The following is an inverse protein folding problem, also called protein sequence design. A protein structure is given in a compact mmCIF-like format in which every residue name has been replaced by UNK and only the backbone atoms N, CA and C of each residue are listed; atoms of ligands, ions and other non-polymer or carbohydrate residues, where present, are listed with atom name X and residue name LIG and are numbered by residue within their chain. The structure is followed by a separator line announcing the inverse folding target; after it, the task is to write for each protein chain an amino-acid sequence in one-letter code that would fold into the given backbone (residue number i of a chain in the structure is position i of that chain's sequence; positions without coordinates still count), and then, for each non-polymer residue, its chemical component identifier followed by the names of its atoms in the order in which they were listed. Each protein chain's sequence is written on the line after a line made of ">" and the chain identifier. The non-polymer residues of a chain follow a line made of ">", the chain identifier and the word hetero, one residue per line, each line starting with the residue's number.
data_IF_402881225483
#
_entry.id   IF_402881225483
#
_cell.length_a   1.000
_cell.length_b   1.000
_cell.length_c   1.000
_cell.angle_alpha   90.00
_cell.angle_beta   90.00
_cell.angle_gamma   90.00
#
_symmetry.space_group_name_H-M   'P 1'
#
loop_
_entity.id
_entity.type
_entity.pdbx_description
1 polymer ?
#
# COMPACT_ATOMS: atom_id res chain seq x y z
N UNK A 1 -53.60 54.10 -33.24
CA UNK A 1 -53.88 55.18 -32.98
C UNK A 1 -52.59 55.92 -33.33
N UNK A 2 -52.24 56.72 -33.95
CA UNK A 2 -51.46 58.12 -34.11
C UNK A 2 -50.26 57.82 -33.77
N UNK A 3 -49.37 57.58 -34.65
CA UNK A 3 -48.73 58.77 -35.68
C UNK A 3 -47.72 59.34 -35.34
N UNK A 4 -46.63 58.94 -35.76
CA UNK A 4 -45.40 60.34 -36.66
C UNK A 4 -44.49 61.26 -36.05
N UNK A 5 -43.38 61.83 -36.16
CA UNK A 5 -42.77 61.78 -37.26
C UNK A 5 -40.95 62.07 -37.03
N UNK A 6 -40.11 61.90 -37.90
CA UNK A 6 -39.60 62.79 -38.57
C UNK A 6 -38.82 63.96 -38.12
N UNK A 7 -37.47 64.00 -37.79
CA UNK A 7 -36.71 64.82 -38.25
C UNK A 7 -35.51 65.09 -38.49
N UNK A 8 -34.26 64.98 -39.28
CA UNK A 8 -33.44 64.93 -39.65
C UNK A 8 -32.86 66.47 -39.49
N UNK A 9 -31.26 65.99 -39.04
CA UNK A 9 -30.71 67.83 -38.92
C UNK A 9 -29.09 67.21 -38.82
N UNK A 10 -28.43 67.35 -39.94
CA UNK A 10 -26.71 67.50 -40.30
C UNK A 10 -26.56 69.03 -39.37
N UNK A 11 -25.09 68.47 -38.49
CA UNK A 11 -24.30 69.79 -38.49
C UNK A 11 -22.91 69.27 -38.28
N UNK A 12 -21.85 69.59 -38.95
CA UNK A 12 -20.39 69.58 -38.93
C UNK A 12 -19.65 69.41 -37.12
N UNK A 13 -18.99 68.76 -37.21
CA UNK A 13 -17.33 69.36 -37.31
C UNK A 13 -17.12 69.69 -35.79
N UNK A 14 -16.13 68.62 -35.60
CA UNK A 14 -14.61 69.16 -34.60
C UNK A 14 -14.17 68.21 -34.42
N UNK A 15 -13.28 67.74 -35.39
CA UNK A 15 -12.20 66.83 -34.81
C UNK A 15 -10.98 67.14 -33.69
N UNK A 16 -11.30 66.56 -32.53
CA UNK A 16 -10.46 67.00 -31.36
C UNK A 16 -9.56 65.80 -30.87
N UNK A 17 -8.67 65.54 -31.64
CA UNK A 17 -7.21 64.68 -31.09
C UNK A 17 -6.76 64.25 -29.84
N UNK A 18 -8.09 63.37 -28.99
CA UNK A 18 -7.53 62.99 -28.04
C UNK A 18 -6.36 61.94 -28.09
N UNK A 19 -5.07 62.32 -27.21
CA UNK A 19 -3.85 61.24 -26.94
C UNK A 19 -4.71 60.96 -26.35
N UNK A 20 -4.96 59.06 -26.38
CA UNK A 20 -4.68 58.44 -25.58
C UNK A 20 -3.59 57.85 -25.41
N UNK A 21 -3.23 58.09 -24.08
CA UNK A 21 -2.11 57.64 -23.38
C UNK A 21 -2.64 56.00 -23.23
N UNK A 22 -1.32 55.45 -23.97
CA UNK A 22 -1.50 53.94 -23.40
C UNK A 22 -1.05 53.29 -21.87
N UNK A 23 -2.23 53.13 -21.22
CA UNK A 23 -1.66 52.76 -19.58
C UNK A 23 -1.18 51.56 -20.32
N UNK A 24 0.15 51.03 -19.93
CA UNK A 24 0.96 50.03 -20.13
C UNK A 24 0.40 48.97 -18.59
N UNK A 25 -0.41 48.02 -18.90
CA UNK A 25 -0.90 47.52 -18.96
C UNK A 25 0.07 46.31 -17.65
N UNK A 26 -0.05 46.23 -16.59
CA UNK A 26 1.29 45.40 -15.90
C UNK A 26 0.50 43.68 -15.89
N UNK A 27 1.61 43.75 -17.12
CA UNK A 27 1.74 41.90 -17.22
C UNK A 27 2.01 41.57 -15.84
N UNK A 28 0.52 40.46 -15.77
CA UNK A 28 0.77 39.80 -14.76
C UNK A 28 1.57 38.66 -14.82
N UNK A 29 3.04 38.50 -14.42
CA UNK A 29 4.08 37.87 -14.37
C UNK A 29 3.35 35.99 -14.38
N UNK A 30 3.38 35.03 -15.29
CA UNK A 30 2.94 34.08 -14.67
C UNK A 30 3.25 33.50 -13.39
N UNK A 31 2.04 33.20 -13.05
CA UNK A 31 2.12 32.74 -11.50
C UNK A 31 2.86 31.50 -11.66
N UNK A 32 4.08 31.39 -11.05
CA UNK A 32 4.74 29.79 -11.25
C UNK A 32 3.82 28.56 -10.66
N UNK A 33 3.64 28.11 -11.47
CA UNK A 33 2.86 27.15 -11.25
C UNK A 33 3.80 26.57 -9.52
N UNK A 34 2.97 26.06 -8.74
CA UNK A 34 3.55 25.10 -7.78
C UNK A 34 4.29 24.24 -8.21
N UNK A 35 5.87 23.97 -8.36
CA UNK A 35 6.54 23.19 -8.05
C UNK A 35 6.02 21.95 -7.13
N UNK A 36 5.28 21.05 -7.91
CA UNK A 36 5.28 19.65 -7.03
C UNK A 36 6.20 18.23 -7.09
N UNK A 37 6.39 18.19 -5.97
CA UNK A 37 7.77 17.32 -5.91
C UNK A 37 7.32 16.11 -6.41
N UNK A 38 7.70 15.23 -7.45
CA UNK A 38 7.88 14.10 -8.45
C UNK A 38 7.15 12.46 -7.08
N UNK A 39 6.76 12.19 -6.91
CA UNK A 39 6.23 11.17 -6.07
C UNK A 39 7.12 10.16 -5.23
N UNK A 40 8.52 9.64 -6.21
CA UNK A 40 9.31 9.75 -5.88
C UNK A 40 9.89 10.18 -5.03
N UNK A 41 10.08 11.52 -4.72
CA UNK A 41 11.11 12.23 -4.08
C UNK A 41 10.25 12.57 -3.11
N UNK A 42 8.83 12.59 -2.94
CA UNK A 42 7.99 12.38 -1.85
C UNK A 42 8.33 11.20 -0.80
N UNK A 43 8.47 9.92 -2.04
CA UNK A 43 8.72 8.80 -1.09
C UNK A 43 9.80 8.65 -0.11
N UNK A 44 10.95 9.57 -0.89
CA UNK A 44 12.48 9.57 -0.23
C UNK A 44 12.00 9.88 0.77
N UNK A 45 11.36 11.61 0.83
CA UNK A 45 11.72 11.91 2.04
C UNK A 45 10.70 11.67 2.88
N UNK A 46 9.85 10.94 2.93
CA UNK A 46 8.73 10.51 4.12
C UNK A 46 9.63 8.82 4.69
N UNK A 47 10.32 8.71 3.67
CA UNK A 47 11.19 7.38 4.28
C UNK A 47 12.14 7.81 4.77
N UNK A 48 12.64 9.17 5.35
CA UNK A 48 14.06 9.81 5.55
C UNK A 48 15.02 9.26 5.02
N UNK A 49 15.01 9.74 3.58
CA UNK A 49 15.91 8.70 2.49
C UNK A 49 16.51 10.53 2.28
N UNK A 50 17.73 10.22 1.50
CA UNK A 50 18.10 11.34 0.75
C UNK A 50 17.42 12.07 -0.46
N UNK A 51 16.73 13.69 -0.61
CA UNK A 51 16.46 13.55 -2.17
C UNK A 51 17.38 14.34 -3.24
N UNK A 52 16.63 14.33 -4.16
CA UNK A 52 17.47 15.33 -5.07
C UNK A 52 18.27 16.73 -4.99
N UNK A 53 19.29 16.97 -5.15
CA UNK A 53 19.53 18.61 -4.78
C UNK A 53 18.81 19.54 -5.65
N UNK A 54 18.49 19.24 -6.33
CA UNK A 54 17.25 19.91 -7.52
C UNK A 54 15.79 19.74 -7.13
N UNK A 55 15.71 19.11 -6.03
CA UNK A 55 14.20 18.48 -5.49
C UNK A 55 13.47 19.99 -4.75
N UNK A 56 12.18 20.12 -5.05
CA UNK A 56 11.80 21.25 -3.83
C UNK A 56 11.64 20.86 -2.38
N UNK A 57 11.65 19.20 -2.06
CA UNK A 57 12.06 19.06 -1.29
C UNK A 57 13.36 19.24 -0.21
N UNK A 58 14.34 19.28 -1.18
CA UNK A 58 15.57 19.42 -0.43
C UNK A 58 15.63 20.73 0.57
N UNK A 59 15.35 22.11 0.43
CA UNK A 59 15.51 22.80 1.71
C UNK A 59 14.74 21.88 2.89
N UNK A 60 14.02 21.41 2.83
CA UNK A 60 12.84 20.27 4.22
C UNK A 60 14.20 19.75 4.66
N UNK A 61 14.83 19.17 4.23
CA UNK A 61 15.88 18.38 4.33
C UNK A 61 17.24 18.96 5.66
N UNK A 62 16.89 19.98 5.61
CA UNK A 62 17.92 20.58 6.52
C UNK A 62 16.99 21.23 7.69
N UNK A 63 15.66 21.02 7.73
CA UNK A 63 14.75 20.98 9.16
C UNK A 63 15.23 20.16 10.56
N UNK A 64 15.66 20.55 11.26
CA UNK A 64 15.67 19.47 12.41
C UNK A 64 14.90 18.69 12.32
N UNK A 65 13.66 18.58 12.22
CA UNK A 65 12.58 17.80 12.61
C UNK A 65 12.77 16.49 11.37
N UNK A 66 12.83 17.11 10.17
CA UNK A 66 13.35 16.23 9.40
C UNK A 66 14.43 15.01 9.69
N UNK A 67 15.29 15.96 10.04
CA UNK A 67 16.96 15.65 10.37
C UNK A 67 16.98 13.99 11.64
N UNK A 68 16.10 14.74 12.44
CA UNK A 68 15.51 13.37 13.52
C UNK A 68 14.67 12.66 12.73
N UNK A 69 13.77 12.74 12.11
CA UNK A 69 12.81 11.91 11.31
C UNK A 69 13.96 10.72 10.33
N UNK A 70 14.85 10.97 9.82
CA UNK A 70 16.04 10.75 8.86
C UNK A 70 16.47 9.83 9.92
N UNK A 71 16.85 10.12 11.06
CA UNK A 71 17.79 9.46 11.94
C UNK A 71 17.02 8.09 12.43
N UNK A 72 16.00 8.38 13.14
CA UNK A 72 14.95 7.28 13.32
C UNK A 72 14.28 6.30 12.55
N UNK A 73 14.78 6.63 11.18
CA UNK A 73 13.55 5.47 10.25
C UNK A 73 15.24 5.18 10.18
N UNK A 74 16.50 5.25 9.73
CA UNK A 74 17.74 5.05 9.31
C UNK A 74 17.81 3.66 10.65
N UNK A 75 18.12 4.27 11.84
CA UNK A 75 18.05 3.32 13.11
C UNK A 75 16.70 2.21 12.98
N UNK A 76 15.28 2.38 13.10
CA UNK A 76 14.31 1.59 13.18
C UNK A 76 14.82 0.60 11.86
N UNK A 77 14.76 0.82 10.56
CA UNK A 77 15.11 0.08 9.02
C UNK A 77 16.20 -0.76 9.25
N UNK A 78 17.16 -0.01 9.72
CA UNK A 78 18.65 -1.13 10.20
C UNK A 78 18.39 -2.09 11.13
N UNK A 79 17.58 -1.96 12.36
CA UNK A 79 16.93 -3.09 12.97
C UNK A 79 16.77 -3.73 12.17
N UNK A 80 15.12 -3.63 11.81
CA UNK A 80 14.36 -4.54 11.15
C UNK A 80 14.96 -5.26 9.86
N UNK A 81 16.18 -4.85 9.48
CA UNK A 81 16.96 -5.20 8.46
C UNK A 81 17.75 -6.56 8.66
N UNK A 82 18.52 -6.35 9.82
CA UNK A 82 19.21 -7.75 10.99
C UNK A 82 18.41 -8.22 11.25
N UNK A 83 17.26 -7.97 12.09
CA UNK A 83 16.65 -8.94 12.82
C UNK A 83 15.68 -9.91 11.66
N UNK A 84 14.98 -9.51 10.92
CA UNK A 84 14.06 -9.91 10.29
C UNK A 84 14.41 -9.77 8.65
N UNK A 85 14.88 -8.64 8.06
CA UNK A 85 14.21 -9.09 6.28
C UNK A 85 15.99 -9.45 5.83
N UNK A 86 16.88 -9.29 6.54
CA UNK A 86 18.06 -10.29 5.71
C UNK A 86 17.59 -12.02 6.02
N UNK A 87 17.59 -12.46 7.00
CA UNK A 87 16.48 -13.85 7.34
C UNK A 87 15.85 -14.31 6.63
N UNK A 88 14.64 -12.96 6.21
CA UNK A 88 13.70 -13.89 5.55
C UNK A 88 13.78 -13.91 4.35
N UNK A 89 14.85 -12.95 3.51
CA UNK A 89 15.54 -13.31 2.35
C UNK A 89 16.30 -14.37 1.87
N UNK A 90 17.40 -15.05 2.90
CA UNK A 90 17.80 -16.00 3.04
C UNK A 90 16.95 -17.11 3.12
N UNK A 91 15.97 -17.51 3.85
CA UNK A 91 14.88 -18.22 4.08
C UNK A 91 13.90 -18.51 2.42
N UNK A 92 13.76 -16.90 1.84
CA UNK A 92 12.89 -16.75 0.38
C UNK A 92 13.94 -17.87 -0.56
N UNK A 93 14.78 -17.11 -1.03
CA UNK A 93 16.05 -17.88 -1.66
C UNK A 93 16.47 -19.57 -1.51
N UNK A 94 16.25 -19.36 -0.53
CA UNK A 94 16.48 -21.36 -0.17
C UNK A 94 14.75 -22.10 -0.37
N UNK A 95 13.79 -21.42 0.22
CA UNK A 95 12.65 -22.19 -0.31
C UNK A 95 11.72 -21.91 -0.83
N UNK A 96 11.52 -20.93 -1.74
CA UNK A 96 10.58 -19.95 -2.75
C UNK A 96 11.21 -19.25 -3.80
N UNK A 97 12.43 -19.64 -3.65
CA UNK A 97 13.42 -18.97 -5.14
C UNK A 97 12.41 -19.61 -6.32
N UNK A 98 12.52 -20.49 -6.20
CA UNK A 98 12.03 -21.61 -7.70
C UNK A 98 10.49 -20.83 -7.81
N UNK A 99 9.48 -21.05 -6.99
CA UNK A 99 8.15 -20.89 -6.74
C UNK A 99 7.49 -19.40 -7.24
N UNK A 100 8.75 -18.06 -7.04
CA UNK A 100 8.51 -16.98 -7.16
C UNK A 100 9.52 -16.18 -8.18
N UNK A 101 9.75 -17.42 -9.00
CA UNK A 101 9.96 -16.27 -10.39
C UNK A 101 9.46 -15.98 -10.73
N UNK A 102 8.52 -16.26 -11.01
CA UNK A 102 7.60 -15.47 -12.51
C UNK A 102 5.74 -15.71 -11.91
N UNK A 103 5.28 -15.32 -10.69
CA UNK A 103 4.65 -14.84 -10.22
C UNK A 103 3.98 -13.46 -10.77
N UNK A 104 2.44 -13.60 -11.58
CA UNK A 104 1.88 -12.42 -12.13
C UNK A 104 1.53 -11.81 -11.35
N UNK A 105 1.03 -11.70 -9.85
CA UNK A 105 0.20 -11.25 -9.13
C UNK A 105 0.16 -11.90 -7.96
N UNK A 106 0.29 -11.05 -6.63
CA UNK A 106 0.32 -11.37 -5.40
C UNK A 106 -0.64 -10.68 -4.89
N UNK A 107 -1.68 -11.90 -4.21
CA UNK A 107 -3.11 -11.18 -3.90
C UNK A 107 -2.87 -11.03 -2.02
N UNK A 108 -2.61 -9.95 -1.25
CA UNK A 108 -2.13 -9.56 0.13
C UNK A 108 -3.80 -8.96 0.55
N UNK A 109 -4.77 -9.99 0.79
CA UNK A 109 -5.95 -9.56 1.34
C UNK A 109 -6.22 -8.83 2.44
N UNK A 110 -5.45 -8.91 3.48
CA UNK A 110 -5.91 -8.43 4.73
C UNK A 110 -4.38 -7.63 5.24
N UNK A 111 -4.10 -6.72 4.19
CA UNK A 111 -2.82 -6.08 4.29
C UNK A 111 -2.49 -4.83 5.20
N UNK A 112 -3.85 -4.51 4.87
CA UNK A 112 -3.72 -2.50 5.08
C UNK A 112 -2.48 -2.30 4.19
N UNK A 113 -1.37 -1.06 4.39
CA UNK A 113 -0.29 -1.04 3.77
C UNK A 113 1.06 -1.66 4.10
N UNK A 114 0.88 -3.00 4.63
CA UNK A 114 2.30 -3.82 4.43
C UNK A 114 2.47 -4.26 3.04
N UNK A 115 3.20 -3.12 2.41
CA UNK A 115 3.90 -3.76 1.07
C UNK A 115 5.27 -4.16 1.99
N UNK A 116 5.82 -3.61 2.49
CA UNK A 116 7.54 -4.22 3.17
C UNK A 116 7.62 -5.55 3.01
N UNK A 117 6.67 -6.26 4.01
CA UNK A 117 6.83 -7.81 4.36
C UNK A 117 6.78 -8.49 3.02
N UNK A 118 5.41 -7.94 2.21
CA UNK A 118 5.34 -8.64 0.65
C UNK A 118 5.72 -8.81 -0.25
N UNK A 119 6.83 -7.83 -0.55
CA UNK A 119 7.33 -7.45 -1.29
C UNK A 119 9.47 -8.45 -0.89
N UNK A 120 9.03 -8.71 0.11
CA UNK A 120 10.61 -9.17 0.60
C UNK A 120 9.92 -11.12 0.02
N UNK A 121 8.96 -11.25 0.38
CA UNK A 121 8.36 -12.55 0.38
C UNK A 121 8.10 -13.48 -1.47
N UNK A 122 8.16 -12.36 -1.99
CA UNK A 122 7.47 -12.17 -3.76
C UNK A 122 8.56 -11.11 -4.42
N UNK A 123 9.96 -10.94 -4.51
CA UNK A 123 10.50 -9.75 -4.73
C UNK A 123 9.91 -9.52 -6.47
N UNK A 124 9.84 -10.53 -7.11
CA UNK A 124 9.83 -10.43 -8.52
C UNK A 124 8.39 -10.54 -8.80
N UNK A 125 8.16 -10.09 -7.77
CA UNK A 125 5.98 -10.45 -8.64
C UNK A 125 5.55 -8.82 -9.54
N UNK A 126 5.09 -9.51 -10.47
CA UNK A 126 4.88 -8.38 -11.51
C UNK A 126 3.71 -7.13 -10.85
N UNK A 127 2.47 -7.13 -9.78
CA UNK A 127 1.23 -6.85 -9.72
C UNK A 127 1.52 -7.49 -8.24
N UNK A 128 1.36 -6.57 -7.08
CA UNK A 128 0.77 -6.38 -6.10
C UNK A 128 -0.58 -6.05 -5.55
N UNK A 129 -1.60 -6.58 -5.06
CA UNK A 129 -3.28 -6.02 -4.93
C UNK A 129 -2.97 -6.83 -3.53
N UNK A 130 -3.13 -4.84 -2.82
CA UNK A 130 -3.19 -4.82 -1.34
C UNK A 130 -4.37 -4.47 -1.14
N UNK A 131 -5.17 -4.37 0.18
CA UNK A 131 -6.66 -3.93 0.38
C UNK A 131 -6.68 -3.66 2.05
N UNK A 132 -7.33 -2.65 2.52
CA UNK A 132 -7.88 -3.12 3.57
C UNK A 132 -9.25 -1.96 4.01
N UNK A 133 -9.73 -1.68 5.32
CA UNK A 133 -10.91 -1.31 5.44
C UNK A 133 -10.14 0.91 5.83
N UNK A 134 -8.99 0.74 5.66
CA UNK A 134 -8.01 2.23 6.06
C UNK A 134 -7.96 2.89 4.41
N UNK A 135 -8.45 4.08 5.02
CA UNK A 135 -8.50 5.07 3.90
C UNK A 135 -7.03 5.21 3.19
N UNK A 136 -7.30 5.67 1.74
CA UNK A 136 -6.28 6.11 0.81
C UNK A 136 -5.53 7.57 1.34
N UNK A 137 -6.35 8.58 1.98
CA UNK A 137 -5.85 9.55 1.83
C UNK A 137 -5.36 10.57 0.53
N UNK A 138 -5.02 11.87 0.81
CA UNK A 138 -4.85 12.42 -0.08
C UNK A 138 -3.41 11.96 -0.67
N UNK A 139 -3.24 12.83 -1.99
CA UNK A 139 -1.48 12.48 -2.13
C UNK A 139 -0.63 13.41 -1.29
N UNK A 140 0.34 13.04 -0.27
CA UNK A 140 1.37 13.34 0.35
C UNK A 140 2.03 14.84 -0.51
N UNK A 141 1.98 15.78 0.47
CA UNK A 141 2.46 16.69 -0.49
C UNK A 141 3.31 17.70 1.10
N UNK A 142 4.59 17.27 1.13
CA UNK A 142 5.54 17.58 2.35
C UNK A 142 5.50 19.35 2.61
N UNK A 143 5.52 20.05 1.06
CA UNK A 143 5.64 21.51 0.87
C UNK A 143 4.37 22.19 1.60
N UNK A 144 3.54 21.94 1.98
CA UNK A 144 1.99 21.95 2.20
C UNK A 144 2.14 21.65 3.83
N UNK A 145 3.31 21.23 4.52
CA UNK A 145 2.91 20.60 5.87
C UNK A 145 3.04 21.95 6.60
N UNK A 146 2.20 22.23 7.48
CA UNK A 146 2.45 23.68 8.47
C UNK A 146 2.77 23.29 9.76
N UNK A 147 3.24 21.79 10.42
CA UNK A 147 3.93 21.24 11.15
C UNK A 147 4.42 20.07 11.00
N UNK A 148 5.62 20.23 10.40
CA UNK A 148 6.51 19.20 9.82
C UNK A 148 6.94 18.27 10.96
N UNK A 149 6.96 18.67 11.62
CA UNK A 149 7.71 17.87 13.10
C UNK A 149 6.34 17.28 13.37
N UNK A 150 4.95 17.32 14.05
CA UNK A 150 4.12 16.82 14.33
C UNK A 150 3.85 15.49 12.82
N UNK A 151 4.10 15.80 11.61
CA UNK A 151 3.60 15.11 10.79
C UNK A 151 4.21 13.97 10.89
N UNK A 152 5.37 13.99 10.56
CA UNK A 152 6.50 13.41 10.64
C UNK A 152 6.21 12.08 11.72
N UNK A 153 6.35 13.04 13.18
CA UNK A 153 6.15 11.92 14.20
C UNK A 153 4.96 10.93 14.61
N UNK A 154 3.50 11.56 13.95
CA UNK A 154 2.69 10.76 13.31
C UNK A 154 3.15 9.70 12.32
N UNK A 155 3.88 10.13 11.28
CA UNK A 155 4.15 8.32 10.32
C UNK A 155 4.88 7.43 11.17
N UNK A 156 6.08 8.26 11.71
CA UNK A 156 6.75 7.26 13.10
C UNK A 156 5.95 6.61 13.62
N UNK A 157 5.45 6.85 14.13
CA UNK A 157 4.21 5.87 15.33
C UNK A 157 3.27 5.12 14.39
N UNK A 158 2.83 5.50 13.30
CA UNK A 158 1.92 4.52 12.49
C UNK A 158 2.61 3.39 12.38
N UNK A 159 4.09 3.33 11.70
CA UNK A 159 4.99 2.77 11.24
C UNK A 159 5.58 1.65 12.49
N UNK A 160 6.09 2.35 13.49
CA UNK A 160 6.36 1.78 14.87
C UNK A 160 5.62 0.54 14.50
N UNK A 161 4.81 0.07 15.01
CA UNK A 161 4.20 -1.37 15.41
C UNK A 161 4.63 -2.20 14.29
N UNK A 162 4.56 -2.21 13.22
CA UNK A 162 5.23 -3.17 11.99
C UNK A 162 7.06 -3.19 12.12
N UNK A 163 7.36 -2.31 12.77
CA UNK A 163 8.99 -2.13 12.71
C UNK A 163 9.10 -2.79 13.92
N UNK A 164 8.91 -3.10 14.48
CA UNK A 164 8.66 -3.36 15.81
C UNK A 164 8.38 -5.04 16.09
N UNK A 165 7.31 -5.35 15.36
CA UNK A 165 6.60 -6.40 15.52
C UNK A 165 6.58 -7.47 14.10
N UNK A 166 5.52 -7.23 13.03
CA UNK A 166 6.01 -7.60 11.99
C UNK A 166 4.58 -7.70 11.29
N UNK A 167 3.44 -6.47 12.02
CA UNK A 167 2.37 -6.47 11.79
C UNK A 167 1.35 -4.68 12.09
N UNK A 168 1.09 -4.08 11.38
CA UNK A 168 0.53 -3.24 11.79
C UNK A 168 -0.94 -3.30 12.98
N UNK A 169 -0.82 -1.95 13.69
CA UNK A 169 -2.05 -2.19 14.74
C UNK A 169 -2.70 -1.45 13.91
N UNK A 170 -4.00 -1.52 13.48
CA UNK A 170 -4.76 -0.32 12.31
C UNK A 170 -5.88 0.54 13.69
N UNK A 171 -5.74 0.06 14.79
CA UNK A 171 -6.54 1.37 15.42
C UNK A 171 -5.45 1.95 15.99
N UNK A 172 -4.25 1.91 15.82
CA UNK A 172 -3.44 2.94 16.29
C UNK A 172 -2.94 3.68 15.31
N UNK A 173 -2.57 2.44 14.00
CA UNK A 173 -2.00 3.74 12.79
C UNK A 173 -3.19 4.97 11.89
N UNK A 174 -4.81 4.12 12.22
CA UNK A 174 -5.43 5.42 11.92
C UNK A 174 -5.65 6.61 12.77
N UNK A 175 -5.07 6.46 14.06
CA UNK A 175 -5.49 7.78 15.04
C UNK A 175 -4.16 8.48 15.20
N UNK A 176 -3.63 8.03 14.29
CA UNK A 176 -1.93 8.92 14.01
C UNK A 176 -1.92 9.46 12.58
N UNK A 177 -2.71 9.05 11.79
CA UNK A 177 -2.90 9.44 10.31
C UNK A 177 -4.37 10.30 9.89
N UNK A 178 -4.71 10.36 11.31
CA UNK A 178 -5.88 11.82 11.19
C UNK A 178 -5.46 13.13 11.01
N UNK A 179 -4.60 13.44 11.68
CA UNK A 179 -4.16 14.74 12.50
C UNK A 179 -3.43 15.89 11.55
N UNK A 180 -2.48 15.13 10.50
CA UNK A 180 -2.02 16.37 9.80
C UNK A 180 -2.20 16.15 8.14
N UNK A 181 -1.81 16.54 7.11
CA UNK A 181 -1.80 16.55 5.84
C UNK A 181 -1.11 15.59 5.01
N UNK A 182 -0.73 14.23 6.25
CA UNK A 182 -0.29 13.06 5.92
C UNK A 182 -1.49 11.79 6.36
N UNK A 183 -2.64 12.30 5.37
CA UNK A 183 -3.76 11.36 6.23
C UNK A 183 -3.68 9.99 5.47
N UNK A 184 -4.05 8.99 5.71
CA UNK A 184 -4.18 7.58 5.09
C UNK A 184 -3.18 6.59 4.69
N UNK A 185 -3.40 5.73 4.40
CA UNK A 185 -2.01 4.72 4.25
C UNK A 185 -1.38 4.85 3.19
N UNK A 186 -1.62 6.03 2.15
CA UNK A 186 -0.32 6.56 1.21
C UNK A 186 0.87 6.84 1.88
N UNK A 187 0.98 7.61 3.06
CA UNK A 187 2.57 8.10 3.44
C UNK A 187 3.53 6.40 3.75
N UNK A 188 2.66 5.68 4.62
CA UNK A 188 3.26 4.42 4.46
C UNK A 188 3.88 3.88 3.67
N UNK A 189 2.73 3.31 2.71
CA UNK A 189 2.88 2.87 1.76
C UNK A 189 4.52 3.47 0.82
N UNK A 190 4.22 4.90 0.18
CA UNK A 190 5.53 5.77 -0.19
C UNK A 190 6.63 5.39 0.79
N UNK A 191 6.63 5.47 1.99
CA UNK A 191 7.92 5.02 2.83
C UNK A 191 7.91 3.62 2.40
N UNK A 192 7.64 2.55 2.63
CA UNK A 192 7.71 1.29 2.38
C UNK A 192 8.44 0.71 1.11
N UNK A 193 7.68 1.47 -0.06
CA UNK A 193 8.46 1.35 -1.15
C UNK A 193 9.96 1.81 -1.59
N UNK A 194 9.81 3.15 -1.10
CA UNK A 194 11.21 3.94 -0.75
C UNK A 194 12.33 2.73 -0.16
N UNK A 195 12.12 2.14 0.84
CA UNK A 195 12.69 1.60 1.92
C UNK A 195 13.13 0.28 1.78
N UNK A 196 11.99 -0.58 0.46
CA UNK A 196 12.40 -1.77 -0.14
C UNK A 196 13.30 -1.22 -1.48
N UNK A 197 14.16 -0.56 -1.50
CA UNK A 197 14.62 -0.07 -2.48
C UNK A 197 14.32 0.13 -3.96
N UNK A 198 13.24 0.79 -4.17
CA UNK A 198 12.41 0.68 -5.16
C UNK A 198 12.05 2.70 -5.42
N UNK A 199 11.33 2.97 -6.90
CA UNK A 199 11.64 3.93 -7.45
C UNK A 199 10.34 4.18 -7.70
N UNK A 200 9.23 4.97 -7.63
CA UNK A 200 8.52 5.74 -7.80
C UNK A 200 8.03 6.08 -8.99
N UNK A 201 7.70 5.61 -10.03
CA UNK A 201 7.34 6.05 -11.53
C UNK A 201 6.57 6.90 -12.00
N UNK A 202 5.07 6.35 -11.57
CA UNK A 202 4.27 7.17 -12.27
C UNK A 202 2.79 6.60 -10.58
N UNK A 203 1.90 7.33 -10.12
CA UNK A 203 0.94 6.61 -9.00
C UNK A 203 -0.54 7.66 -10.19
N UNK A 204 -1.62 6.69 -10.05
CA UNK A 204 -2.68 7.13 -10.21
C UNK A 204 -3.66 6.84 -9.49
N UNK A 205 -4.59 7.63 -8.62
CA UNK A 205 -6.06 7.57 -7.88
C UNK A 205 -7.24 7.32 -8.98
N UNK A 206 -8.47 6.34 -8.55
CA UNK A 206 -9.49 5.75 -8.76
C UNK A 206 -10.04 4.80 -8.11
N UNK A 207 -11.11 3.99 -8.86
CA UNK A 207 -11.56 3.22 -8.47
C UNK A 207 -12.03 2.48 -8.95
N UNK A 208 -12.64 0.90 -8.75
CA UNK A 208 -12.76 -0.24 -9.53
C UNK A 208 -14.57 -0.07 -9.65
N UNK A 209 -14.73 -0.44 -11.21
CA UNK A 209 -16.12 -0.41 -11.51
C UNK A 209 -17.14 -1.76 -11.16
N UNK A 210 -17.99 -1.56 -10.74
CA UNK A 210 -18.43 -3.17 -10.81
C UNK A 210 -18.24 -4.96 -11.82
N UNK A 211 -17.36 -4.10 -12.64
CA UNK A 211 -16.63 -5.23 -13.80
C UNK A 211 -15.47 -5.36 -13.60
N UNK A 212 -14.97 -4.33 -12.42
CA UNK A 212 -13.67 -4.62 -11.60
C UNK A 212 -12.68 -4.17 -13.06
N UNK A 213 -13.02 -2.91 -13.19
CA UNK A 213 -12.07 -2.19 -14.39
C UNK A 213 -11.79 -1.10 -13.68
N UNK A 214 -10.46 -0.68 -13.45
CA UNK A 214 -9.88 0.03 -12.47
C UNK A 214 -9.68 1.11 -13.39
N UNK A 215 -10.22 2.81 -12.70
CA UNK A 215 -10.99 3.85 -13.59
C UNK A 215 -9.95 4.70 -12.96
N UNK A 216 -9.19 5.39 -13.81
CA UNK A 216 -8.54 6.55 -13.34
C UNK A 216 -9.52 7.65 -12.97
N UNK A 217 -9.07 8.52 -11.86
CA UNK A 217 -10.61 9.82 -11.57
C UNK A 217 -11.63 9.03 -11.17
N UNK A 218 -12.01 7.93 -10.61
CA UNK A 218 -13.31 7.48 -11.20
C UNK A 218 -13.63 7.71 -9.40
N UNK A 219 -15.09 7.80 -9.43
CA UNK A 219 -15.39 8.17 -8.55
C UNK A 219 -16.22 7.04 -7.88
N UNK A 220 -16.36 5.87 -7.35
CA UNK A 220 -17.38 4.91 -6.72
C UNK A 220 -16.95 3.67 -6.81
N UNK A 221 -17.76 2.61 -5.96
CA UNK A 221 -17.18 1.04 -6.14
C UNK A 221 -15.78 1.19 -4.96
N UNK A 222 -14.46 0.34 -4.99
CA UNK A 222 -13.66 0.35 -4.10
C UNK A 222 -12.53 1.51 -4.41
N UNK A 223 -12.73 2.47 -3.90
CA UNK A 223 -11.76 3.58 -4.04
C UNK A 223 -10.45 3.02 -4.02
N UNK A 224 -9.18 3.31 -4.93
CA UNK A 224 -7.66 2.76 -5.31
C UNK A 224 -6.96 3.18 -5.71
N UNK A 225 -5.50 3.44 -5.59
CA UNK A 225 -4.50 3.50 -5.81
C UNK A 225 -3.91 2.46 -6.97
N UNK A 226 -2.96 2.84 -7.81
CA UNK A 226 -1.53 2.25 -8.23
C UNK A 226 -0.50 3.23 -8.62
N UNK A 227 0.11 2.37 -7.48
CA UNK A 227 1.57 3.18 -7.91
C UNK A 227 2.48 2.17 -8.46
N UNK A 228 2.95 2.72 -9.78
CA UNK A 228 4.09 2.28 -10.48
C UNK A 228 5.29 2.61 -10.13
N UNK A 229 6.24 1.24 -9.85
CA UNK A 229 7.72 1.75 -9.59
C UNK A 229 8.33 0.67 -10.35
N UNK A 230 9.94 1.01 -10.01
CA UNK A 230 11.24 0.30 -10.76
C UNK A 230 11.88 -0.36 -8.92
N UNK A 231 12.08 -1.58 -9.14
CA UNK A 231 12.88 -2.35 -8.59
C UNK A 231 14.34 -1.87 -9.35
N UNK A 232 15.25 -1.17 -7.98
CA UNK A 232 16.51 -0.76 -8.29
C UNK A 232 17.46 -1.32 -8.80
N UNK A 233 17.54 -2.58 -8.19
CA UNK A 233 18.07 -3.96 -8.17
C UNK A 233 18.44 -4.60 -9.56
N UNK A 234 16.78 -5.20 -9.73
CA UNK A 234 16.45 -5.93 -11.01
C UNK A 234 16.44 -4.92 -12.17
N UNK A 235 16.04 -3.31 -12.47
CA UNK A 235 15.34 -2.87 -13.47
C UNK A 235 13.83 -2.99 -13.91
N UNK A 236 13.51 -3.98 -13.28
CA UNK A 236 12.12 -4.51 -13.46
C UNK A 236 11.13 -3.29 -13.02
N UNK A 237 10.13 -3.44 -14.06
CA UNK A 237 8.91 -2.43 -13.38
C UNK A 237 8.18 -3.09 -13.02
N UNK A 238 7.46 -2.96 -11.94
CA UNK A 238 6.27 -3.69 -11.21
C UNK A 238 5.11 -2.55 -10.60
N UNK A 239 4.21 -3.03 -9.94
CA UNK A 239 2.76 -2.29 -10.40
C UNK A 239 2.02 -2.92 -8.57
N UNK A 240 1.90 -2.10 -7.74
CA UNK A 240 1.36 -2.27 -6.35
C UNK A 240 -0.49 -1.26 -7.02
N UNK A 241 -1.42 -2.14 -6.31
CA UNK A 241 -2.45 -1.29 -6.16
C UNK A 241 -2.87 -1.89 -4.65
N UNK A 242 -3.63 -0.67 -4.36
CA UNK A 242 -4.17 -0.63 -2.83
C UNK A 242 -5.69 -0.63 -3.36
N UNK A 243 -6.63 -0.69 -2.36
CA UNK A 243 -7.80 -0.66 -2.50
C UNK A 243 -8.55 -0.73 -1.00
N UNK A 244 -9.59 0.41 -0.85
CA UNK A 244 -9.93 0.65 0.23
C UNK A 244 -11.12 0.03 0.00
N UNK A 245 -11.58 -1.17 0.66
CA UNK A 245 -12.77 -2.42 0.49
C UNK A 245 -12.79 -3.01 2.07
N UNK A 246 -14.21 -3.26 1.62
CA UNK A 246 -14.93 -4.35 2.37
C UNK A 246 -14.73 -5.85 1.83
N UNK A 247 -14.14 -6.73 2.43
CA UNK A 247 -13.81 -8.33 1.60
C UNK A 247 -14.32 -9.01 2.25
N UNK A 248 -15.32 -8.94 3.27
CA UNK A 248 -16.36 -9.43 3.81
C UNK A 248 -17.52 -10.32 3.01
N UNK A 249 -18.15 -11.29 3.07
CA UNK A 249 -19.00 -11.69 2.05
C UNK A 249 -20.35 -10.75 1.79
N UNK A 250 -20.79 -9.88 2.45
CA UNK A 250 -21.25 -8.82 2.41
C UNK A 250 -21.12 -7.50 1.66
N UNK A 251 -19.49 -7.42 2.27
CA UNK A 251 -19.20 -6.01 1.35
C UNK A 251 -18.92 -7.20 0.08
N UNK A 252 -18.20 -7.70 0.04
CA UNK A 252 -17.98 -8.37 -1.95
C UNK A 252 -19.26 -8.42 -2.66
N UNK A 253 -20.24 -8.62 -1.90
CA UNK A 253 -22.06 -8.71 -2.09
C UNK A 253 -21.88 -7.19 -2.79
N UNK A 254 -21.59 -5.71 -1.85
CA UNK A 254 -22.16 -4.87 -2.45
C UNK A 254 -21.52 -4.65 -3.34
N UNK A 255 -19.99 -4.54 -3.22
CA UNK A 255 -19.02 -4.10 -4.18
C UNK A 255 -17.65 -5.64 -4.83
N UNK A 256 -19.05 -6.19 -5.92
CA UNK A 256 -18.17 -7.06 -6.40
C UNK A 256 -17.17 -6.82 -7.31
N UNK A 257 -16.87 -5.69 -7.21
CA UNK A 257 -15.76 -4.83 -8.44
C UNK A 257 -14.17 -5.74 -8.03
N UNK A 258 -13.85 -5.15 -6.59
CA UNK A 258 -12.84 -5.70 -6.24
C UNK A 258 -12.13 -7.29 -6.99
N UNK A 259 -13.61 -8.37 -6.00
CA UNK A 259 -12.75 -9.74 -6.82
C UNK A 259 -12.89 -9.85 -7.85
N UNK A 260 -13.65 -8.98 -9.21
CA UNK A 260 -13.30 -9.24 -10.27
C UNK A 260 -12.15 -8.70 -11.26
N UNK A 261 -11.83 -7.63 -10.35
CA UNK A 261 -10.19 -6.91 -10.97
C UNK A 261 -9.68 -7.72 -10.32
N UNK A 262 -9.76 -8.76 -9.35
CA UNK A 262 -8.03 -9.94 -9.05
C UNK A 262 -8.60 -11.34 -9.68
N UNK A 263 -9.58 -11.70 -10.09
CA UNK A 263 -10.08 -12.74 -11.09
C UNK A 263 -9.26 -12.24 -12.39
N UNK A 264 -9.39 -10.95 -13.27
CA UNK A 264 -8.67 -10.85 -14.05
C UNK A 264 -7.09 -10.87 -14.43
N UNK A 265 -6.41 -10.82 -13.12
CA UNK A 265 -5.05 -11.15 -12.82
C UNK A 265 -4.49 -12.49 -13.48
N UNK A 266 -5.95 -13.06 -13.48
CA UNK A 266 -5.35 -14.91 -13.47
C UNK A 266 -5.03 -15.35 -12.02
N UNK A 267 -4.18 -16.34 -12.30
CA UNK A 267 -4.05 -17.01 -11.06
C UNK A 267 -2.61 -17.29 -10.79
N UNK A 268 -2.22 -16.60 -9.01
CA UNK A 268 -1.39 -16.02 -8.23
C UNK A 268 -0.81 -16.97 -7.33
N UNK A 269 0.21 -15.40 -6.38
CA UNK A 269 0.16 -16.31 -5.11
C UNK A 269 -0.59 -15.42 -4.41
N UNK A 270 -0.59 -15.52 -2.78
CA UNK A 270 -1.47 -15.29 -1.75
C UNK A 270 -0.29 -14.72 -0.44
N UNK A 271 -1.25 -14.13 -0.36
CA UNK A 271 0.12 -14.09 1.29
C UNK A 271 -0.79 -13.44 2.23
N UNK A 272 -1.11 -14.26 3.25
CA UNK A 272 -1.97 -13.74 4.33
C UNK A 272 -0.97 -13.91 5.63
N UNK A 273 -0.70 -12.95 6.62
CA UNK A 273 -0.39 -12.82 7.85
C UNK A 273 -1.00 -12.07 8.38
N UNK A 274 -1.13 -12.29 9.85
CA UNK A 274 -2.04 -11.98 10.64
C UNK A 274 -3.75 -11.56 10.25
N UNK A 275 -4.17 -12.40 9.43
CA UNK A 275 -5.24 -11.63 9.14
C UNK A 275 -6.46 -12.13 10.11
N UNK A 276 -6.40 -11.78 11.50
CA UNK A 276 -6.81 -12.27 12.66
C UNK A 276 -8.17 -13.05 12.81
N UNK A 277 -7.62 -14.32 12.21
CA UNK A 277 -8.37 -15.50 11.54
C UNK A 277 -10.04 -15.28 11.27
N UNK A 278 -9.92 -14.48 10.52
CA UNK A 278 -11.15 -13.87 9.91
C UNK A 278 -12.01 -14.72 8.72
N UNK A 279 -10.70 -15.60 8.20
CA UNK A 279 -10.81 -16.85 6.97
C UNK A 279 -11.36 -17.90 7.92
N UNK A 280 -11.56 -17.69 9.26
CA UNK A 280 -12.02 -18.98 9.91
C UNK A 280 -14.20 -18.68 9.85
N UNK A 281 -14.18 -17.32 9.88
CA UNK A 281 -15.32 -16.92 9.80
C UNK A 281 -16.11 -17.18 8.76
N UNK A 282 -17.53 -17.05 8.86
CA UNK A 282 -18.95 -18.20 7.78
C UNK A 282 -18.83 -16.44 7.00
N UNK A 283 -18.53 -15.29 7.39
CA UNK A 283 -18.85 -14.10 6.60
C UNK A 283 -17.54 -14.04 5.68
N UNK A 284 -16.62 -14.76 5.70
CA UNK A 284 -15.34 -14.99 4.86
C UNK A 284 -14.83 -16.20 3.73
N UNK A 285 -16.26 -16.63 3.77
CA UNK A 285 -16.16 -17.40 2.77
C UNK A 285 -15.90 -17.21 1.24
N UNK A 286 -16.21 -16.28 1.21
CA UNK A 286 -16.39 -15.77 -0.54
C UNK A 286 -14.79 -15.78 -0.61
N UNK A 287 -14.16 -14.76 -0.07
CA UNK A 287 -12.82 -14.24 -0.32
C UNK A 287 -11.59 -15.95 -0.02
N UNK A 288 -12.03 -16.79 1.31
CA UNK A 288 -11.12 -17.61 1.27
C UNK A 288 -10.81 -18.88 0.38
N UNK A 289 -12.44 -18.76 0.00
CA UNK A 289 -12.72 -19.58 -1.93
C UNK A 289 -11.97 -19.27 -2.79
N UNK A 290 -12.14 -17.98 -3.41
CA UNK A 290 -11.16 -16.80 -3.86
C UNK A 290 -9.36 -17.55 -4.25
N UNK A 291 -9.03 -17.47 -2.65
CA UNK A 291 -7.96 -17.51 -2.18
C UNK A 291 -7.25 -18.84 -2.96
N UNK A 292 -8.33 -19.61 -2.27
CA UNK A 292 -8.23 -20.92 -2.62
C UNK A 292 -8.35 -21.74 -4.52
N UNK A 293 -8.95 -21.43 -4.77
CA UNK A 293 -9.25 -21.01 -6.59
C UNK A 293 -8.29 -20.41 -7.22
N UNK A 294 -7.89 -19.02 -7.04
CA UNK A 294 -6.50 -18.36 -7.42
C UNK A 294 -5.12 -17.84 -6.96
N UNK A 295 -5.11 -18.89 -6.34
CA UNK A 295 -3.28 -19.34 -6.07
C UNK A 295 -2.82 -20.18 -6.40
N UNK A 296 -1.66 -20.70 -7.08
CA UNK A 296 -0.48 -21.53 -7.04
C UNK A 296 0.23 -21.57 -5.77
N UNK A 297 0.19 -20.88 -5.07
CA UNK A 297 0.82 -20.74 -3.62
C UNK A 297 0.26 -20.04 -2.62
N UNK A 298 -0.10 -20.08 -1.46
CA UNK A 298 -0.37 -19.54 0.15
C UNK A 298 0.87 -19.56 1.00
N UNK A 299 0.82 -18.56 1.33
CA UNK A 299 2.29 -17.97 2.12
C UNK A 299 1.40 -17.55 3.45
N UNK A 300 1.49 -18.47 4.45
CA UNK A 300 0.36 -18.30 6.06
C UNK A 300 1.17 -17.88 6.93
N UNK A 301 0.43 -17.02 8.06
CA UNK A 301 0.49 -18.34 9.84
C UNK A 301 -0.64 -19.02 9.80
N UNK A 302 -0.65 -19.11 11.26
CA UNK A 302 -1.94 -19.98 11.45
C UNK A 302 -3.28 -19.00 11.54
N UNK A 303 -3.12 -18.12 11.11
CA UNK A 303 -4.15 -16.59 11.05
C UNK A 303 -4.56 -17.02 9.89
N UNK A 304 -4.31 -17.42 8.92
CA UNK A 304 -4.85 -17.67 7.65
C UNK A 304 -5.70 -18.41 7.00
N UNK A 305 -6.04 -19.31 6.17
CA UNK A 305 -7.04 -20.15 6.07
C UNK A 305 -6.68 -21.88 7.06
N UNK A 306 -8.07 -21.67 7.37
CA UNK A 306 -7.93 -23.08 8.79
C UNK A 306 -7.78 -24.72 7.73
N UNK A 307 -7.08 -25.61 8.00
CA UNK A 307 -6.07 -26.70 7.62
C UNK A 307 -7.20 -26.99 6.87
N UNK A 308 -8.58 -27.19 7.28
CA UNK A 308 -9.52 -28.41 7.32
C UNK A 308 -10.18 -27.87 5.38
N UNK A 309 -9.75 -26.71 5.03
CA UNK A 309 -10.35 -26.06 3.54
C UNK A 309 -8.97 -26.25 2.50
N UNK A 310 -7.77 -26.61 2.81
CA UNK A 310 -6.98 -27.34 2.20
C UNK A 310 -6.72 -29.06 1.39
N UNK A 311 -7.51 -29.28 0.40
CA UNK A 311 -7.73 -30.37 -0.14
C UNK A 311 -6.50 -30.99 -0.32
N UNK A 312 -6.28 -32.56 0.58
CA UNK A 312 -4.55 -33.23 0.34
C UNK A 312 -4.72 -33.15 -1.08
N UNK A 313 -5.56 -33.56 -1.59
CA UNK A 313 -5.04 -33.77 -3.30
C UNK A 313 -5.29 -33.07 -4.47
N UNK A 314 -5.50 -31.47 -3.88
CA UNK A 314 -4.90 -30.50 -4.67
C UNK A 314 -3.52 -29.52 -4.13
N UNK A 315 -3.30 -30.12 -2.74
CA UNK A 315 -2.41 -28.67 -2.10
C UNK A 315 -1.39 -29.69 -1.20
N UNK A 316 0.01 -29.37 -1.35
CA UNK A 316 1.13 -29.73 -0.85
C UNK A 316 1.45 -28.43 -0.02
N UNK A 317 1.52 -29.15 1.50
CA UNK A 317 1.71 -28.22 2.72
C UNK A 317 3.28 -28.57 3.14
N UNK A 318 3.67 -27.00 3.27
CA UNK A 318 5.00 -27.54 3.98
C UNK A 318 5.17 -26.72 4.89
N UNK A 319 5.55 -26.86 6.32
CA UNK A 319 5.73 -25.87 7.36
C UNK A 319 7.20 -25.72 7.95
N UNK A 320 7.07 -24.61 8.71
CA UNK A 320 8.25 -24.12 9.36
C UNK A 320 7.85 -23.39 10.26
N UNK A 321 8.94 -23.47 11.50
CA UNK A 321 8.82 -22.94 12.92
C UNK A 321 7.80 -23.85 13.64
N UNK A 322 7.55 -23.00 14.43
CA UNK A 322 6.71 -24.15 15.01
C UNK A 322 4.86 -23.16 15.82
N UNK A 323 4.28 -24.47 15.65
CA UNK A 323 2.36 -24.17 15.87
C UNK A 323 3.23 -24.23 17.99
N UNK A 324 2.59 -22.92 18.37
CA UNK A 324 1.98 -22.99 19.92
C UNK A 324 0.86 -22.91 19.88
N UNK A 325 -0.18 -23.26 18.59
CA UNK A 325 -1.18 -22.34 18.92
C UNK A 325 -1.70 -20.52 18.63
N UNK A 326 -3.08 -20.32 18.76
CA UNK A 326 -2.95 -19.02 18.46
C UNK A 326 -2.76 -18.02 19.33
N UNK A 327 -3.20 -16.52 19.24
CA UNK A 327 -2.84 -16.08 20.60
C UNK A 327 -3.83 -15.93 21.74
N UNK A 328 -3.51 -15.75 22.52
CA UNK A 328 -4.67 -15.80 23.55
C UNK A 328 -5.89 -15.13 23.17
N UNK A 329 -6.03 -13.55 22.78
CA UNK A 329 -7.46 -13.31 22.38
C UNK A 329 -8.09 -13.81 20.62
N UNK A 330 -7.81 -14.80 20.30
CA UNK A 330 -7.64 -15.72 19.32
C UNK A 330 -7.78 -17.69 20.01
N UNK A 331 -7.79 -17.73 21.03
CA UNK A 331 -7.47 -19.34 21.43
C UNK A 331 -8.94 -20.24 20.67
N UNK A 332 -9.84 -19.81 20.24
CA UNK A 332 -10.55 -20.37 19.93
C UNK A 332 -10.82 -21.27 18.51
N UNK A 333 -9.49 -20.63 17.79
CA UNK A 333 -9.50 -20.66 16.54
C UNK A 333 -8.22 -21.83 16.60
N UNK A 334 -7.69 -22.53 17.63
CA UNK A 334 -6.82 -23.42 17.85
C UNK A 334 -7.24 -24.54 17.06
N UNK A 335 -6.10 -25.09 16.16
CA UNK A 335 -6.23 -26.40 15.56
C UNK A 335 -5.60 -27.69 15.91
N UNK A 336 -6.25 -28.70 16.54
CA UNK A 336 -5.46 -29.85 17.10
C UNK A 336 -4.78 -30.23 15.73
N UNK A 337 -5.32 -30.70 14.76
CA UNK A 337 -5.02 -31.54 13.36
C UNK A 337 -3.59 -30.46 13.09
N UNK A 338 -3.61 -29.28 13.27
CA UNK A 338 -2.32 -28.65 12.32
C UNK A 338 -1.35 -28.87 13.91
N UNK A 339 -1.48 -29.06 14.84
CA UNK A 339 -0.38 -28.99 15.77
C UNK A 339 0.16 -30.48 15.71
N UNK A 340 -0.53 -31.72 15.08
CA UNK A 340 -0.28 -32.91 14.97
C UNK A 340 0.73 -32.67 13.92
N UNK A 341 0.30 -32.30 12.76
CA UNK A 341 1.42 -31.83 11.38
C UNK A 341 2.40 -31.52 11.66
N UNK A 342 3.06 -30.62 12.41
CA UNK A 342 4.63 -29.58 13.16
C UNK A 342 5.00 -30.45 13.89
N UNK A 343 4.14 -31.58 14.76
CA UNK A 343 4.64 -32.69 15.49
C UNK A 343 5.68 -33.37 14.50
N UNK A 344 4.53 -34.04 13.60
CA UNK A 344 5.04 -35.25 12.91
C UNK A 344 6.11 -35.20 11.71
N UNK A 345 6.42 -33.41 11.24
CA UNK A 345 6.53 -33.42 10.22
C UNK A 345 8.31 -32.70 10.98
N UNK A 346 8.28 -32.21 12.25
CA UNK A 346 9.45 -31.66 12.82
C UNK A 346 10.04 -30.59 11.53
N UNK A 347 9.31 -29.46 11.20
CA UNK A 347 9.71 -28.53 10.28
C UNK A 347 11.18 -28.09 10.98
N UNK A 348 11.76 -27.34 9.67
CA UNK A 348 13.14 -26.15 10.03
C UNK A 348 12.45 -25.26 10.63
N UNK A 349 13.29 -24.38 11.57
CA UNK A 349 12.91 -23.43 11.93
C UNK A 349 12.89 -22.17 11.72
N UNK A 350 12.27 -21.25 12.10
CA UNK A 350 12.11 -19.82 11.36
C UNK A 350 13.28 -19.28 12.50
N UNK A 351 14.13 -18.14 11.35
CA UNK A 351 14.94 -17.32 12.24
C UNK A 351 14.79 -16.41 12.17
N UNK A 352 13.74 -15.66 11.72
CA UNK A 352 12.35 -14.31 12.00
C UNK A 352 11.69 -14.90 12.33
N UNK A 353 10.61 -13.66 12.76
CA UNK A 353 9.52 -13.73 13.16
C UNK A 353 8.19 -13.11 11.88
N UNK A 354 7.20 -13.99 12.36
CA UNK A 354 6.13 -14.27 11.36
C UNK A 354 4.62 -13.63 11.76
N UNK A 355 3.52 -13.12 11.35
CA UNK A 355 2.46 -12.96 11.74
C UNK A 355 2.00 -12.21 13.36
N UNK A 356 1.27 -12.98 14.06
CA UNK A 356 1.43 -12.79 15.35
C UNK A 356 2.68 -12.80 16.41
N UNK A 357 3.25 -13.98 15.76
CA UNK A 357 4.22 -14.48 16.33
C UNK A 357 5.70 -13.77 16.09
N UNK A 358 5.43 -12.82 16.47
CA UNK A 358 6.85 -11.85 15.53
C UNK A 358 8.36 -12.27 16.90
N UNK A 359 8.29 -13.11 17.34
CA UNK A 359 9.51 -13.85 17.93
C UNK A 359 9.85 -15.04 17.06
N UNK A 360 10.84 -15.34 16.51
CA UNK A 360 11.17 -16.04 15.47
C UNK A 360 10.59 -17.53 16.53
N UNK A 361 11.59 -17.51 17.77
CA UNK A 361 11.52 -18.92 18.33
C UNK A 361 9.89 -19.62 18.47
N UNK A 362 8.64 -18.64 18.29
CA UNK A 362 7.02 -18.97 18.38
C UNK A 362 6.61 -18.68 16.80
N UNK A 363 7.57 -18.33 15.89
CA UNK A 363 6.68 -18.02 14.84
C UNK A 363 6.31 -19.18 13.96
N UNK A 364 5.24 -19.10 13.27
CA UNK A 364 4.72 -20.46 12.23
C UNK A 364 4.46 -20.10 10.98
N UNK A 365 5.05 -21.13 10.13
CA UNK A 365 4.66 -20.83 8.67
C UNK A 365 4.45 -21.91 7.62
N UNK A 366 3.40 -21.42 6.99
CA UNK A 366 2.68 -22.68 6.48
C UNK A 366 2.71 -22.08 4.44
N UNK A 367 4.01 -22.99 3.96
CA UNK A 367 3.19 -22.98 2.12
C UNK A 367 2.37 -23.42 1.52
N UNK A 368 1.51 -23.26 1.48
CA UNK A 368 0.76 -24.80 0.61
C UNK A 368 1.12 -23.91 -0.92
N UNK A 369 1.54 -25.40 -1.81
CA UNK A 369 1.38 -24.92 -2.98
C UNK A 369 0.73 -26.04 -4.04
N UNK A 370 -0.29 -25.55 -5.11
CA UNK A 370 -0.79 -26.37 -5.68
C UNK A 370 -0.40 -27.55 -6.38
N UNK A 371 -0.73 -28.96 -6.54
CA UNK A 371 -0.10 -29.53 -7.08
C UNK A 371 -0.52 -29.76 -8.56
#
# INVERSE_FOLDING_TARGET
>A
MKTNCTALSILFGLVSALLVCAEENPQIAPRAMPVNAGPNEVARFLAGMPVSENSPLAPLTRDPAWQAHAAFFEEQFSKVNLRQLQKLQGWQATYLAESAQSIPAVFYMFSGPDFLYVDQFFPKAAVYVLCGKEALGPPPDPLRIANLAGALGNLENAMKSSLNTTYFITKDMKADLHAQNLNGVLPILYAGIARADKSITNVSFGSLNGGGGFQEGGRGGSPGVRIRYTDNQSGNSQTLYYFTTDISDGGIKASPGFLKFCQRLGTGASFLKSPSYLLFETGFGTIRNFILDHSNMIVQDDSGIPLAYFDPGKWNLRFFGVYLGPIEMFKQHYQPRLRELFQQTNPPPLEFGFGYRWNYKEANLIVAKRK
#
